data_IF_566563656934
#
_entry.id   IF_566563656934
#
_cell.length_a   1.000
_cell.length_b   1.000
_cell.length_c   1.000
_cell.angle_alpha   90.00
_cell.angle_beta   90.00
_cell.angle_gamma   90.00
#
_symmetry.space_group_name_H-M   'P 1'
#
loop_
_entity.id
_entity.type
_entity.pdbx_description
1 polymer ?
#
# COMPACT_ATOMS: atom_id res chain seq x y z
N UNK A 1 -5.32 15.17 -1.75
CA UNK A 1 -6.52 14.40 -2.82
C UNK A 1 -6.77 15.37 -3.25
N UNK A 2 -7.26 15.09 -4.83
CA UNK A 2 -8.05 15.99 -5.50
C UNK A 2 -9.37 15.69 -5.28
N UNK A 3 -10.27 16.62 -5.34
CA UNK A 3 -12.13 16.44 -5.47
C UNK A 3 -12.19 15.47 -5.85
N UNK A 4 -12.97 14.85 -5.50
CA UNK A 4 -13.83 13.59 -6.71
C UNK A 4 -12.53 12.06 -7.11
N UNK A 5 -11.33 12.16 -6.57
CA UNK A 5 -10.42 11.35 -6.29
C UNK A 5 -11.33 9.70 -5.42
N UNK A 6 -11.75 8.85 -6.67
CA UNK A 6 -11.75 7.64 -5.94
C UNK A 6 -10.22 6.41 -6.02
N UNK A 7 -10.11 5.90 -4.81
CA UNK A 7 -8.69 5.06 -4.67
C UNK A 7 -9.23 4.03 -5.61
N UNK A 8 -8.38 3.19 -6.02
CA UNK A 8 -8.37 2.24 -6.88
C UNK A 8 -8.93 1.36 -5.80
N UNK A 9 -10.22 0.18 -6.11
CA UNK A 9 -10.16 -1.04 -5.47
C UNK A 9 -8.86 -2.20 -5.48
N UNK A 10 -8.11 -2.11 -4.45
CA UNK A 10 -6.78 -2.87 -4.16
C UNK A 10 -7.74 -4.23 -3.67
N UNK A 11 -7.37 -5.44 -3.96
CA UNK A 11 -7.50 -6.45 -3.11
C UNK A 11 -6.26 -6.30 -2.01
N UNK A 12 -7.15 -6.27 -0.75
CA UNK A 12 -6.34 -6.45 0.38
C UNK A 12 -5.42 -7.51 0.94
N UNK A 13 -4.30 -7.43 0.79
CA UNK A 13 -2.68 -8.04 0.89
C UNK A 13 -3.09 -8.55 3.13
N UNK A 14 -2.99 -10.36 3.07
CA UNK A 14 -3.52 -10.14 4.65
C UNK A 14 -1.96 -11.23 4.71
N UNK A 15 -0.85 -11.17 4.20
CA UNK A 15 0.41 -11.56 4.40
C UNK A 15 0.96 -12.86 4.00
N UNK A 16 -0.10 -13.35 3.87
CA UNK A 16 -0.09 -14.72 2.90
C UNK A 16 -0.28 -14.70 1.41
N UNK A 17 1.12 -15.21 1.36
CA UNK A 17 1.40 -15.26 -0.80
C UNK A 17 2.78 -14.80 -0.96
N UNK A 18 2.91 -14.20 -2.15
CA UNK A 18 4.23 -13.35 -3.05
C UNK A 18 3.96 -11.96 -2.30
N UNK A 19 4.91 -11.17 -1.12
CA UNK A 19 4.38 -10.21 -0.58
C UNK A 19 4.97 -9.26 -1.99
N UNK A 20 6.43 -9.42 -3.09
CA UNK A 20 6.91 -8.96 -3.76
C UNK A 20 5.68 -8.80 -5.06
N UNK A 21 5.28 -9.76 -5.22
CA UNK A 21 4.18 -9.46 -6.13
C UNK A 21 2.97 -9.01 -5.89
N UNK A 22 2.56 -8.69 -4.16
CA UNK A 22 1.64 -7.40 -4.07
C UNK A 22 2.10 -6.09 -4.50
N UNK A 23 3.52 -6.25 -4.05
CA UNK A 23 4.46 -4.82 -4.49
C UNK A 23 4.18 -4.21 -5.50
N UNK A 24 4.76 -5.10 -6.31
CA UNK A 24 4.79 -4.90 -7.93
C UNK A 24 3.33 -4.27 -8.50
N UNK A 25 1.94 -5.17 -7.93
CA UNK A 25 0.88 -4.71 -8.66
C UNK A 25 0.56 -3.66 -8.18
N UNK A 26 0.50 -3.24 -6.72
CA UNK A 26 0.68 -2.24 -6.35
C UNK A 26 1.14 -1.09 -7.21
N UNK A 27 2.31 -1.05 -6.91
CA UNK A 27 3.33 0.08 -7.85
C UNK A 27 2.52 0.16 -9.12
N UNK A 28 2.00 -1.21 -9.96
CA UNK A 28 1.87 -0.97 -11.19
C UNK A 28 0.38 -0.40 -11.10
N UNK A 29 -0.25 -0.34 -10.91
CA UNK A 29 -2.32 0.19 -10.29
C UNK A 29 -2.03 1.72 -10.15
N UNK A 30 -1.00 1.62 -9.34
CA UNK A 30 -0.56 3.69 -9.09
C UNK A 30 -0.47 3.86 -10.01
N UNK A 31 0.96 3.67 -10.86
CA UNK A 31 1.45 4.08 -12.19
C UNK A 31 0.35 4.11 -13.05
N UNK A 32 -0.86 3.55 -13.36
CA UNK A 32 -1.54 3.78 -13.99
C UNK A 32 -3.01 4.57 -13.34
N UNK A 33 -3.07 5.30 -12.58
CA UNK A 33 -3.62 5.89 -11.91
C UNK A 33 -2.94 7.14 -12.40
N UNK A 34 -1.64 7.65 -12.62
CA UNK A 34 -0.96 9.10 -12.66
C UNK A 34 -0.66 9.67 -10.93
N UNK A 35 -0.86 9.16 -9.78
CA UNK A 35 -0.63 9.30 -8.69
C UNK A 35 0.56 9.09 -7.98
N UNK A 36 1.79 9.66 -8.06
CA UNK A 36 2.99 9.71 -6.89
C UNK A 36 3.12 10.25 -5.96
N UNK A 37 3.40 10.01 -5.38
CA UNK A 37 4.14 10.76 -3.96
C UNK A 37 3.88 10.43 -2.45
N UNK A 38 3.87 11.09 -1.39
CA UNK A 38 3.10 11.16 -0.03
C UNK A 38 1.84 10.07 0.25
N UNK A 39 1.12 10.18 -1.07
CA UNK A 39 -0.26 9.73 -1.38
C UNK A 39 0.02 7.91 -1.47
N UNK A 40 1.08 6.94 -1.97
CA UNK A 40 0.83 6.08 -2.25
C UNK A 40 1.99 5.35 -0.35
N UNK A 41 1.91 6.27 0.10
CA UNK A 41 2.18 5.17 1.89
C UNK A 41 1.18 5.12 2.20
N UNK A 42 0.43 6.17 2.35
CA UNK A 42 -1.14 6.31 2.84
C UNK A 42 -1.77 5.41 2.66
N UNK A 43 -2.05 5.09 0.92
CA UNK A 43 -2.44 4.03 0.38
C UNK A 43 -2.47 2.84 0.73
N UNK A 44 -0.95 2.38 0.46
CA UNK A 44 -0.33 1.25 0.82
C UNK A 44 -0.74 0.32 2.13
N UNK A 45 -1.15 1.11 3.51
CA UNK A 45 -1.42 0.47 4.35
C UNK A 45 -3.08 0.19 4.31
N UNK A 46 -4.03 0.91 3.56
CA UNK A 46 -5.05 0.80 3.15
C UNK A 46 -4.93 -1.02 2.00
N UNK A 47 -4.06 -1.00 1.60
CA UNK A 47 -4.00 -2.01 1.10
C UNK A 47 -3.68 -3.50 1.85
N UNK A 48 -3.02 -3.34 2.84
CA UNK A 48 -2.90 -4.19 4.27
C UNK A 48 -3.82 -4.55 4.83
N UNK A 49 -4.17 -5.76 5.27
CA UNK A 49 -5.37 -6.17 6.21
C UNK A 49 -4.97 -7.56 7.06
N UNK A 50 -5.28 -7.94 8.22
CA UNK A 50 -4.72 -9.20 9.44
C UNK A 50 -3.45 -8.98 9.56
N UNK A 51 -2.61 -9.96 9.53
CA UNK A 51 -1.16 -9.90 10.04
C UNK A 51 -0.46 -8.88 9.52
N UNK A 52 -0.74 -8.66 8.14
CA UNK A 52 0.44 -7.67 7.47
C UNK A 52 0.05 -6.14 7.82
N UNK A 53 -1.35 -6.15 8.10
CA UNK A 53 -1.34 -4.63 9.08
C UNK A 53 -0.96 -4.71 10.15
N UNK A 54 -1.31 -5.82 11.23
CA UNK A 54 -0.41 -5.68 12.02
C UNK A 54 1.22 -5.69 12.48
N UNK A 55 1.58 -6.13 11.66
CA UNK A 55 3.12 -6.00 11.30
C UNK A 55 3.64 -4.71 10.79
N UNK A 56 2.62 -4.25 9.91
CA UNK A 56 2.99 -2.32 9.58
C UNK A 56 2.79 -1.65 10.53
N UNK A 57 1.77 -1.81 11.33
CA UNK A 57 1.45 -0.84 13.01
C UNK A 57 2.49 -1.37 13.75
N UNK A 58 2.74 -2.43 14.20
CA UNK A 58 3.96 -2.60 15.12
C UNK A 58 5.80 -2.47 14.81
N UNK A 59 5.50 -1.90 13.81
CA UNK A 59 7.15 -1.00 13.19
C UNK A 59 7.50 -0.06 13.73
N UNK A 60 8.54 0.34 14.81
CA UNK A 60 8.81 1.30 15.48
C UNK A 60 9.23 2.48 14.33
N UNK A 61 8.98 3.68 14.63
CA UNK A 61 9.58 4.89 13.71
C UNK A 61 11.07 5.05 13.07
N UNK A 62 10.77 4.73 12.34
CA UNK A 62 12.80 4.57 11.32
C UNK A 62 13.06 3.21 10.68
N UNK A 63 11.83 1.97 11.05
CA UNK A 63 12.66 0.95 10.42
C UNK A 63 12.60 0.60 8.91
N UNK A 64 11.91 1.95 8.30
CA UNK A 64 11.78 1.67 7.03
C UNK A 64 13.19 2.76 6.74
N UNK A 65 14.25 2.47 6.42
CA UNK A 65 15.37 3.06 5.92
C UNK A 65 15.02 3.05 4.50
N UNK A 66 15.69 4.43 4.00
CA UNK A 66 15.00 4.61 2.67
C UNK A 66 16.30 4.98 1.69
#
# INVERSE_FOLDING_TARGET
MPVGYQPPKFQKFDGKGNPEQHVAQFVETWNKAGTYGDHLVKQFVRSLKGNAFDWYTDLEDGSIDG
#
